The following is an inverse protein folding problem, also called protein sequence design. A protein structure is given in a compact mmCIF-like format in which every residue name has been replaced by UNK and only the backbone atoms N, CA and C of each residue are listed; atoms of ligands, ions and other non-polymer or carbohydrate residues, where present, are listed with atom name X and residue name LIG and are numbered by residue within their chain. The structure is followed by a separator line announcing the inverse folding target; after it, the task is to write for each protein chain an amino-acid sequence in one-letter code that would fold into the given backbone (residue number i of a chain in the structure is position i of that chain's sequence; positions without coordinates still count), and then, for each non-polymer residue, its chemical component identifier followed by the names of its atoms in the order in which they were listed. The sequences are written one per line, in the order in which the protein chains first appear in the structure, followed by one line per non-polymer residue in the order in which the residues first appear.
data_IF_826796851300
#
_entry.id   IF_826796851300
#
_cell.length_a   1.000
_cell.length_b   1.000
_cell.length_c   1.000
_cell.angle_alpha   90.00
_cell.angle_beta   90.00
_cell.angle_gamma   90.00
#
_symmetry.space_group_name_H-M   'P 1'
#
loop_
_entity.id
_entity.type
_entity.pdbx_description
1 polymer ?
#
# COMPACT_ATOMS: atom_id res chain seq x y z
N UNK A 1 20.81 -10.64 14.26
CA UNK A 1 20.63 -9.55 12.98
C UNK A 1 19.21 -8.91 12.44
N UNK A 2 19.26 -10.14 11.29
CA UNK A 2 18.26 -10.09 10.59
C UNK A 2 16.52 -9.65 10.98
N UNK A 3 16.88 -10.17 11.78
CA UNK A 3 14.72 -10.38 13.32
C UNK A 3 14.72 -8.67 13.49
N UNK A 4 16.08 -8.28 13.60
CA UNK A 4 15.81 -6.80 14.77
C UNK A 4 15.69 -5.69 12.89
N UNK A 5 16.50 -6.07 11.95
CA UNK A 5 16.10 -5.09 10.85
C UNK A 5 15.02 -4.98 10.23
N UNK A 6 14.26 -6.75 10.28
CA UNK A 6 12.83 -6.62 9.46
C UNK A 6 12.00 -5.98 10.44
N UNK A 7 11.79 -5.91 11.71
CA UNK A 7 11.27 -5.74 12.58
C UNK A 7 11.27 -4.09 12.48
N UNK A 8 12.62 -3.45 12.68
CA UNK A 8 12.69 -1.98 11.93
C UNK A 8 12.42 -1.51 10.94
N UNK A 9 12.59 -1.93 9.59
CA UNK A 9 11.92 -2.02 8.64
C UNK A 9 10.07 -1.80 7.93
N UNK A 10 9.77 -2.84 9.23
CA UNK A 10 8.37 -2.93 9.51
C UNK A 10 7.39 -2.16 9.75
N UNK A 11 8.38 -1.18 10.73
CA UNK A 11 7.60 -0.09 11.73
C UNK A 11 7.91 1.20 10.83
N UNK A 12 9.08 1.29 10.22
CA UNK A 12 9.04 2.25 9.02
C UNK A 12 7.93 2.06 8.14
N UNK A 13 7.86 0.76 7.76
CA UNK A 13 6.70 0.32 6.29
C UNK A 13 5.26 1.04 7.13
N UNK A 14 5.10 0.51 8.33
CA UNK A 14 3.67 1.09 8.75
C UNK A 14 3.84 2.40 8.56
N UNK A 15 4.69 3.14 9.21
CA UNK A 15 4.57 4.37 9.96
C UNK A 15 4.11 5.25 8.02
N UNK A 16 5.44 4.83 7.01
CA UNK A 16 4.94 5.33 5.58
C UNK A 16 3.93 5.13 5.04
N UNK A 17 3.40 3.57 5.21
CA UNK A 17 2.06 3.33 4.73
C UNK A 17 0.90 4.34 4.99
N UNK A 18 1.02 4.33 6.35
CA UNK A 18 -0.31 5.27 6.67
C UNK A 18 -0.14 6.25 6.43
N UNK A 19 0.59 7.23 5.81
CA UNK A 19 0.26 8.43 5.74
C UNK A 19 0.36 8.58 4.24
N UNK A 20 1.15 7.90 2.86
CA UNK A 20 0.98 8.09 1.51
C UNK A 20 0.94 6.28 1.05
N UNK A 21 0.80 5.37 1.73
CA UNK A 21 0.09 4.42 1.00
C UNK A 21 1.84 3.50 0.30
N UNK A 22 2.69 3.77 0.82
CA UNK A 22 3.78 3.51 0.47
C UNK A 22 4.84 2.16 1.09
N UNK A 23 3.88 1.50 2.08
CA UNK A 23 4.51 1.03 3.27
C UNK A 23 5.96 -0.27 2.39
N UNK A 24 5.19 -0.95 1.50
CA UNK A 24 5.85 -2.13 1.07
C UNK A 24 6.79 -1.44 0.28
N UNK A 25 7.27 -0.62 -0.40
CA UNK A 25 8.52 0.34 -0.93
C UNK A 25 9.77 -0.18 -0.43
N UNK A 26 9.11 0.15 1.39
CA UNK A 26 10.51 -0.05 2.18
C UNK A 26 10.88 -1.65 2.51
N UNK A 27 9.42 -2.58 3.56
CA UNK A 27 9.16 -4.21 3.77
C UNK A 27 9.62 -4.62 2.64
N UNK A 28 9.47 -4.55 1.48
CA UNK A 28 9.56 -5.76 0.58
C UNK A 28 11.39 -5.50 -0.05
N UNK A 29 11.76 -4.42 -0.59
CA UNK A 29 13.39 -4.49 -0.64
C UNK A 29 14.42 -4.99 0.72
N UNK A 30 13.74 -4.47 1.90
CA UNK A 30 14.44 -5.18 2.77
C UNK A 30 14.28 -6.60 2.81
N UNK A 31 12.86 -6.73 2.56
CA UNK A 31 12.91 -8.37 3.01
C UNK A 31 14.05 -9.05 1.78
N UNK A 32 13.88 -8.88 0.42
CA UNK A 32 14.72 -9.19 -0.34
C UNK A 32 16.36 -9.43 0.19
N UNK A 33 16.46 -7.95 0.61
CA UNK A 33 18.11 -7.91 0.82
C UNK A 33 18.29 -8.95 1.69
N UNK A 34 17.36 -8.88 2.65
CA UNK A 34 17.77 -9.79 3.82
C UNK A 34 17.76 -11.97 3.25
N UNK A 35 16.78 -11.94 2.49
CA UNK A 35 16.61 -12.78 2.06
C UNK A 35 16.66 -13.27 0.61
N UNK A 36 17.63 -13.28 -0.11
CA UNK A 36 18.26 -13.08 -1.63
C UNK A 36 17.22 -14.59 -2.45
N UNK A 37 17.69 -15.34 -1.18
CA UNK A 37 17.16 -16.81 -1.41
C UNK A 37 15.31 -17.11 -1.40
N UNK A 38 14.94 -16.55 -0.89
CA UNK A 38 13.67 -16.50 -0.59
C UNK A 38 12.65 -16.15 -1.43
N UNK A 39 11.78 -17.36 -1.89
CA UNK A 39 10.76 -17.39 -2.69
C UNK A 39 10.07 -15.90 -2.85
N UNK A 40 9.17 -14.78 -3.87
CA UNK A 40 8.97 -13.80 -4.20
C UNK A 40 7.84 -13.90 -3.30
N UNK A 41 6.72 -14.85 -3.31
CA UNK A 41 5.64 -14.95 -2.67
C UNK A 41 5.82 -15.07 -1.44
N UNK A 42 6.94 -15.80 -0.82
CA UNK A 42 6.77 -15.43 0.74
C UNK A 42 7.38 -14.27 1.26
N UNK A 43 7.90 -13.68 0.93
CA UNK A 43 8.25 -12.29 0.86
C UNK A 43 7.16 -11.32 1.33
N UNK A 44 6.41 -11.70 0.03
CA UNK A 44 4.73 -10.91 -0.11
C UNK A 44 3.99 -11.24 1.13
N UNK A 45 4.02 -12.72 1.58
CA UNK A 45 3.08 -12.99 2.52
C UNK A 45 3.63 -12.59 3.76
N UNK A 46 4.86 -12.60 4.23
CA UNK A 46 5.12 -11.88 5.32
C UNK A 46 4.69 -10.41 5.57
N UNK A 47 5.15 -9.62 4.13
CA UNK A 47 4.43 -8.05 4.19
C UNK A 47 3.49 -7.94 4.05
N UNK A 48 2.29 -8.58 3.72
CA UNK A 48 1.07 -8.67 4.00
C UNK A 48 0.83 -9.00 4.98
N UNK A 49 1.17 -10.10 5.64
CA UNK A 49 0.75 -10.05 7.09
C UNK A 49 1.09 -8.98 8.13
N UNK A 50 1.78 -7.95 7.95
CA UNK A 50 2.11 -6.93 8.40
C UNK A 50 1.46 -5.51 8.22
N UNK A 51 0.92 -5.78 6.81
CA UNK A 51 0.45 -4.35 6.32
C UNK A 51 -0.80 -4.63 6.87
N UNK A 52 -1.46 -5.80 6.69
CA UNK A 52 -2.89 -5.84 7.08
C UNK A 52 -2.97 -5.14 8.11
N UNK A 53 -2.72 -5.39 9.43
CA UNK A 53 -2.61 -4.92 10.94
C UNK A 53 -2.15 -3.10 10.53
N UNK A 54 -1.59 -2.65 10.05
CA UNK A 54 -1.09 -1.35 9.94
C UNK A 54 -2.19 -0.78 9.48
N UNK A 55 -2.01 -1.37 8.36
CA UNK A 55 -3.58 -0.52 7.43
C UNK A 55 -4.55 -0.52 7.78
N UNK A 56 -5.04 -1.55 8.88
CA UNK A 56 -6.24 -1.62 9.47
C UNK A 56 -6.57 -0.36 10.62
N UNK A 57 -5.31 -0.51 11.25
CA UNK A 57 -4.80 0.73 12.18
C UNK A 57 -5.09 2.08 11.56
N UNK A 58 -5.10 2.25 10.75
CA UNK A 58 -4.86 3.64 9.98
C UNK A 58 -5.90 4.09 9.22
N UNK A 59 -6.33 2.57 8.53
CA UNK A 59 -8.33 2.76 8.54
C UNK A 59 -9.09 3.36 9.41
N UNK A 60 -9.02 2.80 10.76
CA UNK A 60 -9.58 3.09 11.95
C UNK A 60 -9.53 4.69 12.48
N UNK A 61 -8.31 4.75 12.48
CA UNK A 61 -7.89 6.47 12.61
C UNK A 61 -8.72 7.38 11.40
N UNK A 62 -8.59 7.48 10.15
CA UNK A 62 -8.91 8.21 9.12
C UNK A 62 -10.66 7.82 9.02
N UNK A 63 -10.98 6.91 9.34
CA UNK A 63 -12.60 6.83 9.46
C UNK A 63 -12.75 7.48 10.32
N UNK A 64 -12.44 7.71 11.23
CA UNK A 64 -12.90 8.02 12.91
C UNK A 64 -12.85 9.61 12.56
N UNK A 65 -11.75 10.07 11.75
CA UNK A 65 -11.62 11.79 11.54
C UNK A 65 -12.29 11.99 10.62
N UNK A 66 -13.02 11.24 9.51
CA UNK A 66 -13.89 11.46 8.77
C UNK A 66 -15.45 11.79 9.50
N UNK A 67 -15.67 10.87 10.40
CA UNK A 67 -16.93 10.83 11.20
C UNK A 67 -16.45 11.84 12.00
N UNK A 68 -16.19 12.48 12.97
CA UNK A 68 -16.25 13.11 13.36
C UNK A 68 -15.80 14.76 13.17
N UNK A 69 -15.65 15.02 11.77
CA UNK A 69 -15.35 15.70 10.93
C UNK A 69 -17.12 16.36 10.77
N UNK A 70 -18.33 15.72 10.98
CA UNK A 70 -19.53 15.87 10.66
C UNK A 70 -19.83 15.74 9.10
N UNK A 71 -21.05 16.09 9.25
CA UNK A 71 -21.83 15.64 8.17
C UNK A 71 -21.28 16.51 6.11
N UNK A 72 -20.61 17.31 6.65
CA UNK A 72 -19.80 17.92 5.62
C UNK A 72 -18.45 16.83 4.72
N UNK A 73 -18.04 16.03 5.85
CA UNK A 73 -16.97 14.81 5.38
C UNK A 73 -18.13 14.14 5.02
N UNK A 74 -18.68 13.79 5.22
CA UNK A 74 -19.83 12.10 4.50
C UNK A 74 -20.52 12.79 3.75
N UNK A 75 -20.86 13.93 3.40
CA UNK A 75 -21.86 14.33 1.51
C UNK A 75 -20.72 13.95 0.42
N UNK A 76 -19.27 13.82 0.49
CA UNK A 76 -18.45 13.76 -0.43
C UNK A 76 -17.78 11.95 -0.91
N UNK A 77 -18.44 11.34 0.63
CA UNK A 77 -18.15 10.25 0.34
C UNK A 77 -18.81 9.16 -1.23
N UNK A 78 -17.87 8.63 -2.22
CA UNK A 78 -18.34 7.56 -3.23
C UNK A 78 -19.94 6.23 -2.38
N UNK A 79 -20.62 6.65 -3.77
CA UNK A 79 -21.83 5.97 -3.24
C UNK A 79 -21.24 4.33 -2.93
N UNK A 80 -22.10 3.97 -1.47
CA UNK A 80 -22.31 2.63 -0.90
C UNK A 80 -22.21 1.60 -2.23
N UNK A 81 -22.80 1.88 -3.03
CA UNK A 81 -22.74 0.66 -4.08
C UNK A 81 -21.73 0.35 -4.75
N UNK A 82 -20.90 1.90 -5.64
CA UNK A 82 -19.62 1.83 -6.52
C UNK A 82 -18.47 1.46 -5.19
N UNK A 83 -18.19 2.12 -3.97
CA UNK A 83 -17.45 1.83 -3.06
C UNK A 83 -17.69 -0.23 -2.63
N UNK A 84 -18.33 -0.62 -2.19
CA UNK A 84 -18.76 -2.42 -2.43
C UNK A 84 -17.97 -3.36 -3.71
N UNK A 85 -18.60 -2.48 -4.86
CA UNK A 85 -18.17 -2.84 -6.11
C UNK A 85 -17.13 -2.91 -6.16
N UNK A 86 -16.03 -1.39 -5.93
CA UNK A 86 -14.59 -1.39 -5.88
C UNK A 86 -13.53 -2.52 -5.13
N UNK A 87 -14.37 -2.71 -3.94
CA UNK A 87 -13.75 -3.42 -3.02
C UNK A 87 -13.79 -5.23 -2.93
N UNK A 88 -15.10 -5.69 -3.74
CA UNK A 88 -14.99 -6.48 -4.26
C UNK A 88 -14.42 -6.80 -5.40
N UNK A 89 -14.07 -5.86 -6.40
CA UNK A 89 -13.24 -6.39 -7.78
C UNK A 89 -11.41 -5.74 -6.99
N UNK A 90 -11.68 -5.13 -5.91
CA UNK A 90 -10.01 -4.88 -5.17
C UNK A 90 -9.48 -6.44 -4.87
N UNK A 91 -10.62 -7.18 -3.90
CA UNK A 91 -10.44 -8.64 -3.47
C UNK A 91 -10.22 -9.41 -4.69
N UNK A 92 -10.83 -9.24 -5.63
CA UNK A 92 -10.66 -10.48 -6.50
C UNK A 92 -9.46 -10.87 -7.29
N UNK A 93 -8.90 -9.17 -8.17
CA UNK A 93 -8.02 -8.86 -8.97
C UNK A 93 -6.59 -9.26 -7.52
N UNK A 94 -6.50 -9.08 -6.42
CA UNK A 94 -5.40 -8.98 -5.57
C UNK A 94 -5.20 -10.50 -5.20
N UNK A 95 -6.72 -11.51 -5.15
CA UNK A 95 -6.54 -12.82 -5.28
C UNK A 95 -5.70 -13.37 -6.54
N UNK A 96 -6.12 -12.71 -8.43
CA UNK A 96 -5.50 -13.48 -8.76
C UNK A 96 -3.87 -12.60 -9.24
N UNK A 97 -3.81 -11.56 -8.95
CA UNK A 97 -2.31 -11.06 -8.62
C UNK A 97 -1.23 -11.50 -8.11
N UNK A 98 -1.83 -11.87 -6.36
CA UNK A 98 -0.70 -12.96 -5.48
C UNK A 98 -0.93 -14.27 -6.23
N UNK A 99 -1.76 -15.00 -6.53
CA UNK A 99 -1.77 -16.42 -7.33
C UNK A 99 -0.73 -16.27 -8.58
N UNK A 100 -0.82 -14.91 -9.60
CA UNK A 100 0.12 -15.07 -10.17
C UNK A 100 1.55 -14.66 -9.96
N UNK A 101 1.71 -14.20 -8.66
CA UNK A 101 3.18 -14.15 -8.30
C UNK A 101 3.88 -15.74 -7.49
N UNK A 102 3.13 -16.45 -7.34
CA UNK A 102 2.91 -17.65 -6.72
C UNK A 102 3.86 -18.48 -7.90
N UNK A 103 3.96 -18.11 -9.51
CA UNK A 103 4.19 -18.81 -10.39
C UNK A 103 5.64 -18.58 -10.76
N UNK A 104 5.79 -16.94 -10.15
CA UNK A 104 7.31 -16.30 -10.73
C UNK A 104 8.87 -16.55 -10.27
N UNK A 105 9.23 -17.08 -10.50
CA UNK A 105 10.71 -17.21 -9.96
C UNK A 105 11.91 -16.55 -9.59
N UNK A 106 12.60 -17.19 -8.86
CA UNK A 106 13.04 -15.61 -7.91
C UNK A 106 13.72 -14.75 -8.45
N UNK A 107 14.25 -15.51 -9.53
CA UNK A 107 15.66 -14.94 -10.20
C UNK A 107 15.33 -13.63 -11.11
N UNK A 108 13.93 -13.83 -11.95
CA UNK A 108 13.23 -13.42 -12.43
C UNK A 108 12.86 -11.89 -11.94
N UNK A 109 12.40 -12.06 -10.66
CA UNK A 109 11.47 -11.12 -9.89
C UNK A 109 12.82 -10.14 -9.13
N UNK A 110 13.79 -10.81 -8.56
CA UNK A 110 14.62 -9.76 -8.24
C UNK A 110 15.20 -8.89 -9.17
N UNK A 111 15.36 -9.18 -10.87
CA UNK A 111 16.01 -8.19 -11.39
C UNK A 111 14.82 -7.73 -11.46
N UNK A 112 13.91 -7.67 -11.79
CA UNK A 112 12.73 -6.86 -11.39
C UNK A 112 12.60 -5.57 -11.13
N UNK A 113 12.81 -6.02 -9.72
CA UNK A 113 12.24 -5.49 -8.47
C UNK A 113 12.83 -4.03 -8.54
N UNK A 114 14.08 -3.54 -9.11
CA UNK A 114 14.57 -2.37 -8.53
C UNK A 114 13.88 -1.04 -10.03
N UNK A 115 13.57 -2.29 -11.15
CA UNK A 115 13.04 -1.15 -11.78
C UNK A 115 11.27 -0.90 -11.77
N UNK A 116 10.68 -1.59 -11.17
CA UNK A 116 9.57 -1.36 -10.58
C UNK A 116 9.67 -0.41 -9.59
N UNK A 117 10.05 -0.60 -8.74
CA UNK A 117 10.59 0.98 -7.48
C UNK A 117 10.91 2.03 -8.31
N UNK A 118 11.41 2.05 -9.45
CA UNK A 118 12.09 3.22 -9.63
C UNK A 118 10.87 4.11 -10.64
N UNK A 119 10.16 3.02 -11.30
CA UNK A 119 8.60 3.89 -12.11
C UNK A 119 7.90 3.99 -10.90
N UNK A 120 8.00 3.06 -9.68
CA UNK A 120 6.44 3.57 -8.65
C UNK A 120 7.39 4.99 -7.87
N UNK A 121 8.71 5.06 -7.84
CA UNK A 121 9.26 6.37 -7.19
C UNK A 121 8.85 7.52 -8.50
N UNK A 122 9.52 7.45 -9.62
CA UNK A 122 9.05 8.33 -10.57
C UNK A 122 7.86 9.03 -10.78
N UNK A 123 6.49 7.84 -10.57
CA UNK A 123 5.51 8.15 -10.76
C UNK A 123 4.79 9.19 -9.50
N UNK A 124 5.46 8.97 -8.08
CA UNK A 124 5.38 9.59 -6.85
C UNK A 124 5.49 10.90 -7.08
N UNK A 125 7.04 11.18 -7.51
CA UNK A 125 7.73 12.33 -7.94
C UNK A 125 6.66 13.21 -8.65
N UNK A 126 6.35 13.03 -10.00
CA UNK A 126 5.47 13.37 -10.92
C UNK A 126 4.60 13.92 -10.66
N UNK A 127 3.86 13.86 -9.15
CA UNK A 127 2.71 14.21 -8.93
C UNK A 127 2.91 14.71 -7.48
N UNK A 128 2.92 16.80 -8.35
CA UNK A 128 2.63 17.62 -6.92
C UNK A 128 1.88 18.25 -6.45
N UNK A 129 0.78 18.04 -7.16
CA UNK A 129 -0.82 18.43 -6.61
C UNK A 129 -1.39 17.27 -6.01
N UNK A 130 -2.08 17.29 -4.75
CA UNK A 130 -2.55 16.08 -4.58
C UNK A 130 -3.81 16.23 -3.28
N UNK A 131 -5.19 16.64 -4.33
CA UNK A 131 -6.12 16.70 -3.57
C UNK A 131 -6.33 18.07 -2.53
N UNK A 132 -6.15 19.00 -3.28
CA UNK A 132 -6.29 20.38 -1.81
C UNK A 132 -8.20 20.67 -2.05
N UNK A 133 -8.67 19.99 -3.12
CA UNK A 133 -10.08 20.50 -2.81
C UNK A 133 -10.64 19.65 -3.43
N UNK A 134 -12.36 19.54 -2.71
CA UNK A 134 -13.29 18.28 -2.64
C UNK A 134 -13.87 18.38 -3.77
N UNK A 135 -14.31 17.90 -5.19
CA UNK A 135 -15.22 18.27 -6.46
C UNK A 135 -15.34 16.94 -7.08
N UNK A 136 -15.81 16.34 -6.58
CA UNK A 136 -16.44 14.97 -7.20
C UNK A 136 -17.49 16.10 -8.64
N UNK A 137 -17.29 15.15 -9.82
CA UNK A 137 -17.67 15.29 -11.13
C UNK A 137 -18.32 14.44 -11.70
N UNK A 138 -18.09 13.47 -11.42
CA UNK A 138 -18.92 12.22 -12.14
C UNK A 138 -20.01 11.95 -12.08
N UNK A 139 -20.73 11.37 -12.96
CA UNK A 139 -22.43 10.91 -12.64
C UNK A 139 -22.29 9.71 -12.00
N UNK A 140 -23.10 8.80 -10.99
CA UNK A 140 -23.26 7.72 -10.28
C UNK A 140 -22.74 6.61 -10.74
N UNK A 141 -23.39 6.32 -12.58
CA UNK A 141 -22.77 5.52 -12.95
C UNK A 141 -21.04 5.06 -13.81
N UNK A 142 -20.55 6.61 -13.78
CA UNK A 142 -19.39 7.05 -14.03
C UNK A 142 -18.42 6.50 -12.83
N UNK A 143 -18.86 6.87 -12.19
CA UNK A 143 -18.21 6.59 -10.12
C UNK A 143 -17.87 4.95 -10.23
N UNK A 144 -19.16 4.40 -10.70
CA UNK A 144 -19.21 2.92 -10.40
C UNK A 144 -18.24 2.33 -11.09
N UNK A 145 -18.05 2.64 -12.71
CA UNK A 145 -17.33 1.69 -13.34
C UNK A 145 -15.60 2.96 -13.39
N UNK A 146 -15.61 3.80 -12.84
CA UNK A 146 -14.09 4.38 -12.50
C UNK A 146 -13.54 3.42 -11.64
N UNK A 147 -14.35 3.29 -10.21
CA UNK A 147 -14.14 2.42 -9.18
C UNK A 147 -14.08 1.30 -9.31
N UNK A 148 -14.93 0.15 -10.02
CA UNK A 148 -14.45 -0.69 -10.01
C UNK A 148 -13.04 -1.47 -10.67
N UNK A 149 -12.95 -0.54 -11.79
CA UNK A 149 -11.84 -0.63 -12.47
C UNK A 149 -10.47 -0.16 -12.08
N UNK A 150 -10.35 1.01 -11.06
CA UNK A 150 -9.63 0.62 -10.24
C UNK A 150 -9.04 -0.28 -9.22
N UNK A 151 -10.58 -0.91 -8.41
CA UNK A 151 -10.54 -1.82 -7.95
C UNK A 151 -9.88 -2.56 -8.55
N UNK A 152 -10.12 -3.29 -9.38
CA UNK A 152 -9.67 -4.38 -9.98
C UNK A 152 -8.08 -4.36 -10.62
N UNK A 153 -8.04 -3.19 -11.03
CA UNK A 153 -6.18 -2.94 -11.80
C UNK A 153 -5.75 -2.64 -10.35
N UNK A 154 -5.69 -1.83 -9.68
CA UNK A 154 -4.61 -1.54 -8.64
C UNK A 154 -4.58 -2.56 -7.47
N UNK A 155 -5.53 -3.35 -7.09
CA UNK A 155 -5.89 -4.83 -6.47
C UNK A 155 -5.35 -5.87 -6.80
N UNK A 156 -4.90 -6.31 -8.52
CA UNK A 156 -4.25 -7.20 -8.89
C UNK A 156 -2.97 -6.64 -8.48
N UNK A 157 -2.58 -5.43 -9.18
CA UNK A 157 -1.20 -5.28 -8.95
C UNK A 157 -0.34 -5.16 -7.33
N UNK A 158 -2.14 -5.28 -5.71
CA UNK A 158 -1.35 -5.48 -5.18
C UNK A 158 -1.41 -6.75 -4.91
N UNK A 159 -2.04 -7.47 -5.32
CA UNK A 159 -1.69 -9.03 -4.74
C UNK A 159 -0.61 -9.37 -5.46
N UNK A 160 -0.06 -9.00 -6.72
CA UNK A 160 0.87 -9.27 -7.52
C UNK A 160 2.37 -8.90 -6.94
N UNK A 161 2.45 -7.47 -6.53
CA UNK A 161 3.41 -6.59 -6.16
C UNK A 161 3.37 -6.03 -4.81
N UNK A 162 2.23 -5.03 -4.75
CA UNK A 162 1.89 -4.70 -3.55
C UNK A 162 2.79 -3.26 -3.22
N UNK A 163 3.95 -2.98 -3.34
CA UNK A 163 4.25 -1.69 -3.08
C UNK A 163 4.13 -0.31 -3.73
N UNK A 164 3.82 0.71 -2.72
CA UNK A 164 2.73 1.74 -3.63
C UNK A 164 1.45 1.69 -3.68
N UNK A 165 0.93 0.70 -3.40
CA UNK A 165 -0.81 0.30 -3.95
C UNK A 165 -1.60 1.52 -3.24
N UNK A 166 -1.05 1.62 -1.58
CA UNK A 166 -1.78 3.08 -1.44
C UNK A 166 -2.23 4.31 -1.85
N UNK A 167 -1.14 4.35 -2.33
CA UNK A 167 -0.79 5.79 -3.41
C UNK A 167 -1.27 5.61 -4.53
N UNK A 168 -1.21 4.43 -4.89
CA UNK A 168 -2.06 4.38 -6.24
C UNK A 168 -3.54 4.40 -6.46
N UNK A 169 -4.11 3.82 -5.22
CA UNK A 169 -5.33 4.35 -4.65
C UNK A 169 -5.81 5.65 -4.30
N UNK A 170 -4.85 6.33 -3.67
CA UNK A 170 -5.20 7.44 -3.55
C UNK A 170 -5.56 8.36 -4.28
N UNK A 171 -4.49 8.27 -5.46
CA UNK A 171 -4.00 8.98 -6.18
C UNK A 171 -5.19 9.20 -7.60
N UNK A 172 -5.42 7.66 -7.46
CA UNK A 172 -6.42 7.64 -9.00
C UNK A 172 -7.68 7.89 -8.10
N UNK A 173 -7.95 8.02 -6.72
CA UNK A 173 -9.07 8.93 -6.13
C UNK A 173 -9.71 10.17 -6.45
N UNK A 174 -8.40 11.09 -6.44
CA UNK A 174 -7.79 12.38 -6.16
C UNK A 174 -7.54 12.55 -8.11
N UNK A 175 -7.89 11.92 -8.79
CA UNK A 175 -7.76 12.51 -10.46
C UNK A 175 -8.61 12.21 -10.79
N UNK A 176 -9.26 10.89 -10.65
CA UNK A 176 -10.29 10.74 -11.44
C UNK A 176 -11.72 10.63 -10.80
N UNK A 177 -11.80 10.66 -9.66
CA UNK A 177 -12.68 10.90 -9.01
C UNK A 177 -13.05 12.73 -8.33
N UNK A 178 -12.20 13.25 -7.99
CA UNK A 178 -12.03 14.77 -7.37
C UNK A 178 -11.77 14.79 -6.01
N UNK A 179 -11.63 14.00 -5.48
CA UNK A 179 -11.77 13.79 -3.94
C UNK A 179 -10.30 14.73 -3.86
N UNK A 180 -10.67 15.04 -2.36
CA UNK A 180 -9.29 15.46 -1.30
C UNK A 180 -8.93 14.29 -0.55
N UNK A 181 -7.38 14.84 -0.35
CA UNK A 181 -6.46 14.00 0.20
C UNK A 181 -7.06 13.18 1.52
N UNK A 182 -7.92 13.67 2.26
CA UNK A 182 -8.35 12.65 3.83
C UNK A 182 -9.42 12.08 3.17
N UNK A 183 -10.54 12.11 2.48
CA UNK A 183 -11.19 11.26 1.63
C UNK A 183 -10.88 9.99 0.83
N UNK A 184 -9.63 10.54 0.02
CA UNK A 184 -9.26 9.63 -0.41
C UNK A 184 -8.37 8.49 0.47
N UNK A 185 -7.78 8.83 0.77
CA UNK A 185 -6.82 8.45 1.90
C UNK A 185 -7.57 7.33 2.42
N UNK A 186 -8.76 7.74 3.71
CA UNK A 186 -9.72 6.77 4.10
C UNK A 186 -10.73 5.82 3.17
N UNK A 187 -10.92 6.22 2.10
CA UNK A 187 -10.95 4.82 1.38
C UNK A 187 -10.20 4.04 0.33
N UNK A 188 -9.25 4.75 0.01
CA UNK A 188 -7.84 4.10 0.09
C UNK A 188 -7.54 3.36 1.18
N UNK A 189 -7.54 3.35 2.06
CA UNK A 189 -6.83 2.42 3.05
C UNK A 189 -8.04 1.12 3.01
N UNK A 190 -9.15 1.45 2.77
CA UNK A 190 -9.98 0.14 3.39
C UNK A 190 -9.76 -0.36 2.04
N UNK A 191 -9.78 0.09 0.94
CA UNK A 191 -9.96 -1.03 -0.30
C UNK A 191 -8.48 -1.70 -0.43
N UNK A 192 -7.47 -1.40 -0.12
CA UNK A 192 -6.27 -1.76 0.27
C UNK A 192 -6.06 -2.66 0.98
N UNK A 193 -6.59 -2.27 2.22
CA UNK A 193 -7.21 -3.60 3.65
C UNK A 193 -8.22 -5.02 2.75
N UNK A 194 -8.56 -4.79 2.45
CA UNK A 194 -9.22 -5.75 1.46
C UNK A 194 -8.45 -6.83 0.79
N UNK A 195 -8.02 -6.21 0.07
CA UNK A 195 -6.80 -5.98 -0.78
C UNK A 195 -5.78 -7.32 -0.34
N UNK A 196 -5.21 -6.67 0.66
CA UNK A 196 -4.59 -7.17 1.10
C UNK A 196 -4.63 -8.57 2.14
N UNK A 197 -6.24 -8.43 2.89
CA UNK A 197 -6.97 -9.54 3.39
C UNK A 197 -6.68 -10.97 2.31
N UNK A 198 -7.21 -10.25 1.10
CA UNK A 198 -6.95 -11.19 0.20
C UNK A 198 -5.98 -12.45 -0.66
N UNK A 199 -5.01 -11.03 -0.49
CA UNK A 199 -3.61 -11.90 -0.38
C UNK A 199 -3.04 -12.55 0.06
N UNK A 200 -2.75 -12.35 1.52
CA UNK A 200 -2.57 -13.12 2.31
C UNK A 200 -3.55 -14.32 2.57
N UNK A 201 -5.07 -14.83 2.47
CA UNK A 201 -5.70 -15.89 2.44
C UNK A 201 -4.98 -16.86 1.57
N UNK A 202 -4.57 -15.80 0.42
CA UNK A 202 -3.51 -17.18 -0.93
C UNK A 202 -2.16 -17.59 -0.05
N UNK A 203 -1.83 -16.44 0.51
CA UNK A 203 -0.62 -16.94 0.54
C UNK A 203 -0.73 -17.99 1.86
N UNK A 204 -1.24 -18.00 3.16
CA UNK A 204 -1.73 -18.63 4.12
C UNK A 204 -1.46 -20.16 2.90
N UNK A 205 -3.23 -20.17 2.51
CA UNK A 205 -3.62 -21.35 1.58
C UNK A 205 -2.05 -22.39 0.95
N UNK A 206 -1.39 -21.25 0.09
CA UNK A 206 -0.44 -22.12 -0.60
C UNK A 206 1.03 -22.26 0.18
N UNK A 207 1.32 -21.97 1.64
CA UNK A 207 2.06 -22.09 2.36
C UNK A 207 3.04 -21.04 2.81
N UNK A 208 3.10 -19.65 1.82
CA UNK A 208 4.26 -18.95 1.97
C UNK A 208 3.74 -17.96 2.92
N UNK A 209 3.77 -18.03 4.23
CA UNK A 209 3.90 -17.10 5.16
C UNK A 209 5.18 -18.06 6.31
N UNK A 210 6.13 -17.18 6.41
CA UNK A 210 6.83 -17.46 8.02
C UNK A 210 5.94 -16.68 9.23
N UNK A 211 5.46 -18.16 9.67
CA UNK A 211 4.68 -17.48 11.23
C UNK A 211 5.59 -16.97 12.02
N UNK A 212 7.18 -17.09 12.65
CA UNK A 212 7.83 -16.94 13.26
C UNK A 212 8.23 -14.94 13.50
N UNK A 213 8.16 -14.43 12.03
CA UNK A 213 8.00 -13.40 12.16
C UNK A 213 6.65 -12.51 12.14
N UNK A 214 5.69 -12.69 11.91
CA UNK A 214 4.72 -12.30 12.06
C UNK A 214 4.06 -11.34 13.08
N UNK A 215 3.75 -11.88 14.05
CA UNK A 215 4.10 -11.44 14.89
C UNK A 215 4.72 -9.92 15.45
N UNK A 216 5.77 -9.90 15.34
CA UNK A 216 7.21 -9.21 15.69
C UNK A 216 6.61 -7.80 14.25
N UNK A 217 6.99 -8.05 13.36
CA UNK A 217 6.82 -7.45 11.98
C UNK A 217 5.26 -6.59 12.41
N UNK A 218 4.01 -7.68 12.25
CA UNK A 218 2.70 -6.91 12.81
C UNK A 218 2.50 -5.74 13.70
N UNK A 219 2.79 -6.18 15.12
CA UNK A 219 3.25 -4.98 16.10
C UNK A 219 3.97 -4.12 15.58
N UNK A 220 5.34 -4.03 15.31
CA UNK A 220 5.78 -2.42 14.59
C UNK A 220 4.95 -2.03 13.33
N UNK A 221 4.76 -2.40 12.70
CA UNK A 221 4.10 -2.54 11.81
C UNK A 221 2.37 -1.30 12.31
N UNK A 222 1.94 -1.85 13.00
CA UNK A 222 0.77 -1.20 14.08
C UNK A 222 1.27 -0.15 14.21
N UNK A 223 2.37 -0.35 15.09
CA UNK A 223 3.00 1.22 15.72
C UNK A 223 3.67 2.12 15.02
N UNK A 224 4.15 2.08 13.43
CA UNK A 224 4.54 2.63 12.95
C UNK A 224 3.43 3.08 12.41
N UNK A 225 2.65 2.97 11.65
CA UNK A 225 0.95 3.05 11.51
C UNK A 225 0.29 4.36 12.48
N UNK A 226 0.41 3.85 13.54
CA UNK A 226 -0.91 4.82 14.61
C UNK A 226 0.21 6.22 14.75
N UNK A 227 1.30 6.32 14.37
CA UNK A 227 2.28 7.57 14.64
C UNK A 227 2.29 8.32 13.54
N UNK A 228 2.41 6.92 12.33
CA UNK A 228 2.01 7.80 11.22
C UNK A 228 1.20 8.69 10.61
N UNK A 229 -0.13 7.74 10.98
CA UNK A 229 -1.26 8.71 10.76
C UNK A 229 -1.35 9.65 11.49
N UNK A 230 -1.17 9.78 13.02
CA UNK A 230 -1.58 11.03 13.60
C UNK A 230 -0.86 12.01 13.11
N UNK A 231 0.17 11.91 12.83
CA UNK A 231 1.42 13.02 11.68
C UNK A 231 0.89 13.27 10.69
N UNK A 232 0.19 12.94 9.89
CA UNK A 232 -0.24 12.94 8.39
C UNK A 232 -1.93 14.02 8.65
N UNK A 233 -2.57 13.47 9.62
CA UNK A 233 -3.62 14.20 10.09
C UNK A 233 -3.06 15.58 10.87
N UNK A 234 -2.15 15.78 11.21
CA UNK A 234 -1.73 17.05 12.04
C UNK A 234 -1.03 17.95 11.18
N UNK A 235 -0.06 17.67 10.15
CA UNK A 235 1.08 18.54 9.45
C UNK A 235 0.44 18.13 7.81
N UNK A 236 -0.83 17.53 7.33
CA UNK A 236 -0.61 17.24 6.22
C UNK A 236 0.19 16.88 5.10
N UNK A 237 -0.48 16.30 3.74
CA UNK A 237 0.06 16.05 2.99
C UNK A 237 1.46 15.96 2.56
N UNK A 238 1.94 17.40 2.75
CA UNK A 238 3.20 18.14 2.46
C UNK A 238 4.61 17.04 2.90
N UNK A 239 4.12 17.63 4.06
CA UNK A 239 5.50 17.12 5.11
C UNK A 239 5.88 15.72 4.68
N UNK A 240 4.90 14.67 4.83
CA UNK A 240 4.83 14.08 4.28
C UNK A 240 5.43 12.88 3.29
N UNK A 241 5.35 13.48 2.17
CA UNK A 241 5.72 13.30 0.73
C UNK A 241 7.08 13.63 0.50
N UNK A 242 7.65 14.26 1.20
CA UNK A 242 9.42 14.59 1.57
C UNK A 242 9.87 13.81 2.11
N UNK A 243 9.39 13.42 3.16
CA UNK A 243 9.99 11.61 3.97
C UNK A 243 9.93 11.02 3.24
N UNK A 244 8.51 10.43 2.57
CA UNK A 244 8.48 9.22 1.95
C UNK A 244 9.66 9.46 0.48
N UNK A 245 10.09 10.72 -0.19
CA UNK A 245 10.57 10.53 -1.37
C UNK A 245 12.22 10.07 -0.88
N UNK A 246 12.58 11.08 0.64
CA UNK A 246 13.92 10.15 0.70
C UNK A 246 14.18 9.12 1.26
N UNK A 247 13.34 8.49 1.78
CA UNK A 247 13.30 6.79 2.20
C UNK A 247 13.25 5.92 1.02
N UNK A 248 12.41 6.57 -0.13
CA UNK A 248 11.96 5.73 -1.24
C UNK A 248 13.37 5.59 -2.24
N UNK A 249 14.05 6.98 -2.21
CA UNK A 249 15.68 7.21 -3.47
C UNK A 249 16.77 6.35 -2.71
N UNK A 250 16.61 6.29 -0.80
CA UNK A 250 17.51 5.97 0.03
C UNK A 250 17.77 4.33 -0.28
N UNK A 251 16.43 3.59 -0.67
CA UNK A 251 16.11 1.95 -0.89
C UNK A 251 16.23 1.34 -2.04
N UNK A 252 15.69 2.37 -3.26
CA UNK A 252 16.22 2.72 -4.34
C UNK A 252 17.67 2.73 -4.95
N UNK A 253 18.63 3.60 -3.95
CA UNK A 253 19.93 3.30 -4.60
C UNK A 253 20.64 2.14 -3.70
N UNK A 254 20.02 1.49 -2.60
CA UNK A 254 20.55 0.55 -1.73
C UNK A 254 20.01 -0.51 -2.84
N UNK A 255 18.80 -1.34 -3.04
CA UNK A 255 18.05 -2.45 -4.22
C UNK A 255 19.31 -1.99 -5.41
N UNK A 256 19.36 -1.32 -6.13
CA UNK A 256 20.06 -0.99 -7.10
C UNK A 256 21.63 -1.24 -6.91
N UNK A 257 22.26 -1.11 -5.73
CA UNK A 257 23.48 -1.24 -5.43
C UNK A 257 23.59 -3.18 -5.20
N UNK A 258 22.91 -3.49 -4.52
CA UNK A 258 22.81 -5.10 -3.63
C UNK A 258 22.68 -5.95 -5.41
N UNK A 259 21.52 -5.39 -6.32
CA UNK A 259 21.18 -6.03 -7.75
C UNK A 259 22.27 -5.80 -8.34
N UNK A 260 23.41 -5.17 -8.50
CA UNK A 260 24.20 -5.26 -10.31
C UNK A 260 25.56 -5.07 -9.27
N UNK A 261 26.12 -4.60 -8.09
CA UNK A 261 27.82 -4.23 -7.47
C UNK A 261 27.71 -5.80 -6.89
N UNK A 262 26.98 -6.43 -5.53
CA UNK A 262 27.31 -7.71 -5.55
C UNK A 262 27.36 -8.83 -5.91
N UNK A 263 26.10 -8.84 -6.75
CA UNK A 263 25.83 -10.24 -7.73
C UNK A 263 26.90 -10.87 -8.44
#
# INVERSE_FOLDING_TARGET
MEFIAVTFASFLAGFVDSIVGGGGLILVPAMFAMFPNAHPATLFGVNKSASMWGTAAAAWQYAHRVTNAGNKLRQGMVTRCAYCQALVLAVVGSFLGAWAVTQVSPDGFRKALPFVLIAVFIYTLAKKDMGREHAPTLTPNQERWVMGLMGFVIGGYDGFFGPGTGSFFIFAMVRFLGFDFLHASASAKLLNLGSNMAALVLFISTGHIWWHFVVFIAVANVAGSLIGTRLALHHGAGFVRVAFMIVVAALITKTAWDAYMVG
#
